data_IF_984627208572
#
_entry.id   IF_984627208572
#
_cell.length_a   1.000
_cell.length_b   1.000
_cell.length_c   1.000
_cell.angle_alpha   90.00
_cell.angle_beta   90.00
_cell.angle_gamma   90.00
#
_symmetry.space_group_name_H-M   'P 1'
#
loop_
_entity.id
_entity.type
_entity.pdbx_description
1 polymer ?
#
# COMPACT_ATOMS: atom_id res chain seq x y z
N UNK A 1 -9.52 -24.68 0.44
CA UNK A 1 -8.58 -25.75 -0.03
C UNK A 1 -7.39 -25.59 1.10
N UNK A 2 -6.70 -26.42 0.85
CA UNK A 2 -5.09 -26.16 1.33
C UNK A 2 -3.97 -25.69 0.28
N UNK A 3 -3.09 -25.83 0.42
CA UNK A 3 -1.99 -24.94 -0.40
C UNK A 3 -1.81 -26.48 -1.54
N UNK A 4 -1.52 -27.59 -0.81
CA UNK A 4 -1.49 -28.73 -1.96
C UNK A 4 -3.23 -29.20 -2.94
N UNK A 5 -3.72 -28.88 -2.33
CA UNK A 5 -5.31 -29.02 -2.96
C UNK A 5 -5.01 -27.56 -4.47
N UNK A 6 -4.68 -26.42 -3.95
CA UNK A 6 -4.68 -25.15 -4.72
C UNK A 6 -3.76 -25.36 -6.00
N UNK A 7 -2.46 -26.08 -5.37
CA UNK A 7 -1.83 -26.46 -6.73
C UNK A 7 -2.47 -27.78 -7.72
N UNK A 8 -3.47 -28.16 -7.36
CA UNK A 8 -4.03 -29.29 -7.91
C UNK A 8 -4.65 -28.70 -9.06
N UNK A 9 -5.68 -28.04 -8.16
CA UNK A 9 -6.44 -27.23 -8.60
C UNK A 9 -6.05 -26.15 -10.02
N UNK A 10 -5.04 -25.20 -9.88
CA UNK A 10 -4.40 -24.83 -10.83
C UNK A 10 -4.20 -25.46 -12.01
N UNK A 11 -4.26 -26.85 -11.81
CA UNK A 11 -3.63 -27.52 -13.18
C UNK A 11 -5.00 -27.65 -14.44
N UNK A 12 -5.87 -27.42 -13.68
CA UNK A 12 -7.05 -27.53 -13.99
C UNK A 12 -7.85 -26.36 -14.44
N UNK A 13 -7.78 -25.15 -13.81
CA UNK A 13 -8.54 -24.05 -13.87
C UNK A 13 -7.53 -23.10 -14.68
N UNK A 14 -6.29 -22.84 -13.70
CA UNK A 14 -5.42 -21.30 -14.17
C UNK A 14 -5.53 -20.89 -15.53
N UNK A 15 -5.29 -19.40 -15.00
CA UNK A 15 -5.58 -18.58 -16.42
C UNK A 15 -3.86 -18.39 -16.70
N UNK A 16 -3.72 -18.03 -17.85
CA UNK A 16 -2.77 -17.02 -17.94
C UNK A 16 -1.74 -16.20 -16.57
N UNK A 17 -2.98 -15.22 -16.28
CA UNK A 17 -2.06 -14.51 -14.92
C UNK A 17 -1.81 -15.33 -13.92
N UNK A 18 -2.50 -16.54 -13.80
CA UNK A 18 -2.72 -17.05 -12.01
C UNK A 18 -0.76 -18.28 -12.51
N UNK A 19 -0.55 -17.86 -13.82
CA UNK A 19 0.66 -19.21 -14.14
C UNK A 19 1.67 -19.21 -12.96
N UNK A 20 1.97 -18.19 -11.79
CA UNK A 20 3.16 -18.25 -11.03
C UNK A 20 2.07 -18.56 -9.60
N UNK A 21 0.97 -18.54 -9.67
CA UNK A 21 -0.12 -18.11 -8.33
C UNK A 21 0.27 -19.22 -7.23
N UNK A 22 0.49 -20.75 -7.78
CA UNK A 22 1.10 -21.51 -6.65
C UNK A 22 2.01 -21.24 -5.84
N UNK A 23 3.10 -20.57 -6.32
CA UNK A 23 4.61 -20.05 -6.02
C UNK A 23 4.45 -18.51 -4.88
N UNK A 24 3.36 -17.97 -5.72
CA UNK A 24 3.13 -16.87 -5.61
C UNK A 24 2.34 -16.67 -3.30
N UNK A 25 1.60 -17.22 -4.17
CA UNK A 25 0.33 -18.47 -2.80
C UNK A 25 1.96 -18.82 -1.82
N UNK A 26 2.27 -19.62 -1.76
CA UNK A 26 3.50 -20.19 -1.18
C UNK A 26 4.73 -19.27 -0.30
N UNK A 27 4.63 -18.52 -1.02
CA UNK A 27 6.21 -17.29 -0.77
C UNK A 27 4.66 -16.53 0.01
N UNK A 28 3.72 -15.87 -0.05
CA UNK A 28 2.76 -15.18 1.18
C UNK A 28 3.06 -16.06 2.30
N UNK A 29 2.67 -17.40 2.29
CA UNK A 29 2.16 -18.30 3.32
C UNK A 29 3.22 -18.20 3.77
N UNK A 30 4.64 -18.32 3.83
CA UNK A 30 5.92 -18.66 4.52
C UNK A 30 6.11 -17.32 4.99
N UNK A 31 6.11 -16.06 4.29
CA UNK A 31 6.38 -15.15 5.11
C UNK A 31 5.27 -14.52 6.19
N UNK A 32 4.14 -14.67 5.88
CA UNK A 32 3.09 -14.75 7.25
C UNK A 32 3.46 -16.01 8.56
N UNK A 33 3.81 -16.83 7.73
CA UNK A 33 3.81 -17.82 8.81
C UNK A 33 5.27 -18.56 9.56
N UNK A 34 6.01 -17.24 8.93
CA UNK A 34 7.45 -17.56 9.52
C UNK A 34 7.63 -17.69 11.24
N UNK A 35 7.32 -16.46 11.87
CA UNK A 35 7.25 -16.41 13.04
C UNK A 35 5.86 -16.62 13.97
N UNK A 36 5.04 -16.89 12.89
CA UNK A 36 3.39 -17.62 14.18
C UNK A 36 2.76 -18.50 13.55
N UNK A 37 2.68 -19.40 14.77
CA UNK A 37 1.73 -20.68 14.55
C UNK A 37 0.26 -20.33 14.24
N UNK A 38 0.10 -20.74 12.99
CA UNK A 38 -1.81 -20.95 12.96
C UNK A 38 -2.16 -22.40 12.77
N UNK A 39 -3.01 -22.45 13.54
CA UNK A 39 -4.11 -23.82 13.39
C UNK A 39 -4.30 -24.41 12.31
N UNK A 40 -4.86 -23.49 11.02
CA UNK A 40 -4.68 -24.20 9.42
C UNK A 40 -4.22 -23.06 8.63
N UNK A 41 -4.52 -22.95 7.33
CA UNK A 41 -4.34 -22.26 6.25
C UNK A 41 -5.60 -22.61 5.15
N UNK A 42 -6.23 -22.00 4.94
CA UNK A 42 -7.53 -22.05 3.69
C UNK A 42 -7.29 -21.18 2.73
N UNK A 43 -7.14 -21.34 1.51
CA UNK A 43 -6.89 -20.55 -0.09
C UNK A 43 -8.60 -21.15 -0.60
N UNK A 44 -8.88 -19.56 -1.11
CA UNK A 44 -9.76 -19.78 -2.35
C UNK A 44 -9.44 -19.00 -3.15
N UNK A 45 -9.17 -19.49 -4.72
CA UNK A 45 -9.40 -19.20 -5.33
C UNK A 45 -10.77 -17.97 -6.12
N UNK A 46 -10.71 -17.32 -6.93
CA UNK A 46 -11.75 -16.46 -7.54
C UNK A 46 -12.59 -16.32 -6.41
N UNK A 47 -13.09 -15.67 -5.53
CA UNK A 47 -13.51 -16.02 -4.44
C UNK A 47 -14.07 -14.75 -4.22
N UNK A 48 -15.47 -14.12 -4.59
CA UNK A 48 -16.57 -13.14 -3.58
C UNK A 48 -16.19 -13.20 -1.88
N UNK A 49 -15.98 -12.19 -1.54
CA UNK A 49 -15.94 -11.96 -0.17
C UNK A 49 -16.61 -10.41 0.47
N UNK A 50 -17.39 -10.33 0.88
CA UNK A 50 -17.90 -8.79 0.99
C UNK A 50 -18.49 -8.27 -0.04
N UNK A 51 -18.98 -9.12 -0.69
CA UNK A 51 -19.30 -8.09 -2.22
C UNK A 51 -18.43 -8.22 -3.26
N UNK A 52 -17.63 -8.34 -3.08
CA UNK A 52 -15.72 -7.97 -3.70
C UNK A 52 -15.46 -9.40 -4.35
N UNK A 53 -15.18 -9.47 -5.41
CA UNK A 53 -14.58 -10.84 -5.96
C UNK A 53 -12.94 -10.69 -5.71
N UNK A 54 -12.02 -11.42 -5.40
CA UNK A 54 -10.78 -11.81 -5.27
C UNK A 54 -10.24 -12.77 -6.36
N UNK A 55 -9.30 -12.65 -7.17
CA UNK A 55 -8.35 -13.76 -7.84
C UNK A 55 -7.93 -14.78 -6.85
N UNK A 56 -7.36 -14.49 -5.56
CA UNK A 56 -6.95 -15.04 -4.43
C UNK A 56 -7.37 -14.60 -3.05
N UNK A 57 -7.84 -15.04 -2.26
CA UNK A 57 -7.79 -15.01 -0.81
C UNK A 57 -7.00 -16.07 -0.29
N UNK A 58 -6.20 -15.84 0.97
CA UNK A 58 -5.46 -16.84 1.21
C UNK A 58 -5.95 -16.65 3.15
N UNK A 59 -6.40 -17.70 3.91
CA UNK A 59 -6.92 -17.24 4.90
C UNK A 59 -6.18 -18.07 5.92
N UNK A 60 -5.33 -17.35 7.19
CA UNK A 60 -4.65 -18.09 7.99
C UNK A 60 -5.06 -17.80 9.75
N UNK A 61 -5.82 -19.27 10.56
CA UNK A 61 -6.79 -18.54 11.44
C UNK A 61 -5.94 -19.89 12.72
N UNK A 62 -6.02 -19.16 13.67
CA UNK A 62 -6.52 -19.94 15.39
C UNK A 62 -7.09 -20.56 15.99
N UNK A 63 -8.35 -20.41 15.51
CA UNK A 63 -9.49 -21.14 16.21
C UNK A 63 -10.95 -21.18 15.20
N UNK A 64 -11.00 -20.33 14.43
CA UNK A 64 -12.59 -20.56 13.80
C UNK A 64 -11.70 -21.17 11.79
N UNK A 65 -11.88 -21.64 11.11
CA UNK A 65 -11.73 -22.11 9.82
C UNK A 65 -12.57 -21.27 9.20
N UNK A 66 -13.66 -20.81 9.42
CA UNK A 66 -14.32 -19.47 8.66
C UNK A 66 -14.20 -18.32 8.52
N UNK A 67 -13.52 -17.69 7.55
CA UNK A 67 -13.37 -16.38 7.36
C UNK A 67 -14.56 -15.26 8.00
N UNK A 68 -15.34 -15.44 7.73
CA UNK A 68 -16.87 -14.82 8.50
C UNK A 68 -16.95 -14.76 10.02
N UNK A 69 -16.29 -15.90 10.31
CA UNK A 69 -16.26 -15.91 11.95
C UNK A 69 -14.04 -15.31 12.76
N UNK A 70 -13.71 -14.65 11.81
CA UNK A 70 -12.84 -14.20 12.25
C UNK A 70 -12.40 -13.52 13.19
N UNK A 71 -11.36 -13.43 14.07
CA UNK A 71 -11.02 -12.79 14.94
C UNK A 71 -9.40 -12.22 14.76
N UNK A 72 -9.15 -10.91 15.67
CA UNK A 72 -8.07 -10.73 15.55
C UNK A 72 -7.00 -10.60 15.17
N UNK A 73 -6.72 -12.22 15.67
CA UNK A 73 -5.54 -12.51 15.56
C UNK A 73 -5.30 -14.00 14.32
N UNK A 74 -5.99 -14.17 13.34
CA UNK A 74 -6.80 -14.43 12.10
C UNK A 74 -5.77 -13.53 11.31
N UNK A 75 -5.63 -14.20 10.08
CA UNK A 75 -5.08 -13.67 8.95
C UNK A 75 -5.97 -13.66 7.69
N UNK A 76 -6.48 -12.30 7.02
CA UNK A 76 -7.16 -12.76 5.70
C UNK A 76 -6.20 -11.76 4.66
N UNK A 77 -5.91 -12.58 3.32
CA UNK A 77 -4.86 -11.81 2.73
C UNK A 77 -5.85 -11.81 1.70
N UNK A 78 -5.83 -10.75 0.64
CA UNK A 78 -5.88 -10.77 -1.15
C UNK A 78 -4.79 -10.93 -1.63
N UNK A 79 -4.87 -11.27 -2.77
CA UNK A 79 -3.88 -11.07 -3.79
C UNK A 79 -5.01 -10.99 -4.77
N UNK A 80 -4.00 -9.79 -5.80
CA UNK A 80 -4.78 -9.74 -7.14
C UNK A 80 -3.49 -10.09 -8.62
N UNK A 81 -3.56 -11.25 -9.23
CA UNK A 81 -2.42 -10.94 -10.57
C UNK A 81 -2.80 -10.22 -11.78
N UNK A 82 -1.75 -9.61 -12.33
CA UNK A 82 -1.56 -9.25 -13.06
C UNK A 82 -0.61 -9.04 -14.39
N UNK A 83 -0.74 -9.00 -15.39
CA UNK A 83 0.27 -9.01 -16.34
C UNK A 83 0.75 -7.57 -16.91
N UNK A 84 0.03 -6.64 -17.25
CA UNK A 84 0.59 -5.32 -17.50
C UNK A 84 -0.46 -4.11 -17.23
N UNK A 85 -1.86 -4.37 -16.71
CA UNK A 85 -2.35 -2.86 -16.53
C UNK A 85 -2.38 -3.02 -14.87
N UNK A 86 -1.41 -1.65 -14.89
CA UNK A 86 -0.97 -1.52 -13.98
C UNK A 86 -1.76 -1.08 -12.44
N UNK A 87 -2.31 0.38 -13.63
CA UNK A 87 -2.95 1.36 -13.04
C UNK A 87 -4.27 0.44 -12.48
N UNK A 88 -5.08 -0.14 -13.66
CA UNK A 88 -6.12 -0.65 -12.59
C UNK A 88 -6.11 -1.96 -11.58
N UNK A 89 -4.87 -2.58 -11.81
CA UNK A 89 -4.63 -3.37 -10.53
C UNK A 89 -4.36 -3.06 -9.67
N UNK A 90 -3.98 -1.66 -9.27
CA UNK A 90 -3.24 -1.02 -8.14
C UNK A 90 -4.97 -0.36 -7.64
N UNK A 91 -5.37 0.17 -8.33
CA UNK A 91 -6.97 0.69 -7.84
C UNK A 91 -7.64 -0.43 -7.46
N UNK A 92 -7.56 -1.25 -7.99
CA UNK A 92 -8.39 -2.96 -7.11
C UNK A 92 -8.09 -2.69 -6.01
N UNK A 93 -6.74 -2.86 -5.88
CA UNK A 93 -6.48 -3.41 -4.51
C UNK A 93 -6.24 -2.44 -3.66
N UNK A 94 -6.45 -1.40 -3.80
CA UNK A 94 -6.30 -0.15 -2.79
C UNK A 94 -8.34 -0.56 -2.71
N UNK A 95 -8.98 -0.15 -3.49
CA UNK A 95 -10.65 -0.45 -3.40
C UNK A 95 -11.09 -1.68 -2.14
N UNK A 96 -10.11 -2.55 -2.64
CA UNK A 96 -10.06 -4.26 -2.24
C UNK A 96 -10.07 -4.27 -0.53
N UNK A 97 -8.78 -3.32 -0.50
CA UNK A 97 -7.97 -3.55 1.20
C UNK A 97 -8.57 -3.62 2.12
N UNK A 98 -9.36 -2.50 2.31
CA UNK A 98 -10.38 -2.51 3.41
C UNK A 98 -11.04 -3.81 4.07
N UNK A 99 -11.37 -4.79 2.81
CA UNK A 99 -12.12 -6.04 3.49
C UNK A 99 -11.00 -6.81 4.00
N UNK A 100 -9.64 -6.69 3.52
CA UNK A 100 -8.72 -8.10 4.02
C UNK A 100 -7.99 -7.19 4.99
N UNK A 101 -6.85 -8.14 5.86
CA UNK A 101 -5.65 -7.30 6.06
C UNK A 101 -4.46 -6.93 5.96
N UNK A 102 -4.15 -7.95 4.49
CA UNK A 102 -3.21 -7.56 3.86
C UNK A 102 -3.75 -7.67 2.28
N UNK A 103 -3.25 -7.15 1.63
CA UNK A 103 -2.99 -7.05 -0.48
C UNK A 103 -1.74 -7.05 -0.93
N UNK A 104 -1.80 -7.91 -1.68
CA UNK A 104 -0.60 -8.20 -2.38
C UNK A 104 -1.18 -7.70 -4.01
N UNK A 105 -0.13 -7.37 -4.65
CA UNK A 105 -0.32 -7.18 -6.08
C UNK A 105 0.70 -8.68 -7.12
N UNK A 106 0.52 -9.67 -7.71
CA UNK A 106 1.42 -10.14 -7.94
C UNK A 106 2.03 -10.20 -9.40
N UNK A 107 2.92 -9.07 -10.03
CA UNK A 107 2.64 -9.18 -11.62
C UNK A 107 4.01 -9.40 -12.13
N UNK A 108 4.51 -9.90 -13.31
CA UNK A 108 5.30 -10.04 -14.22
C UNK A 108 6.07 -8.68 -14.95
N UNK A 109 5.52 -7.86 -14.60
CA UNK A 109 5.35 -6.32 -15.21
C UNK A 109 6.55 -5.59 -14.53
N UNK A 110 7.75 -5.38 -15.46
CA UNK A 110 8.86 -4.60 -15.30
C UNK A 110 8.96 -2.93 -14.56
N UNK A 111 8.01 -2.67 -15.65
CA UNK A 111 7.65 -0.97 -15.68
C UNK A 111 6.69 -0.94 -14.74
N UNK A 112 7.30 0.06 -13.98
CA UNK A 112 6.61 0.54 -12.97
C UNK A 112 7.01 2.04 -12.94
N UNK A 113 5.90 3.33 -13.05
CA UNK A 113 6.57 4.42 -12.83
C UNK A 113 6.36 4.73 -10.89
N UNK A 114 7.38 5.63 -10.78
CA UNK A 114 7.59 5.93 -9.49
C UNK A 114 6.29 6.35 -8.87
N UNK A 115 5.26 6.86 -9.33
CA UNK A 115 3.63 7.11 -8.57
C UNK A 115 3.41 6.01 -8.24
N UNK A 116 3.17 4.96 -9.03
CA UNK A 116 2.41 3.47 -8.68
C UNK A 116 2.82 3.01 -7.32
N UNK A 117 4.57 2.75 -7.74
CA UNK A 117 5.33 2.41 -6.34
C UNK A 117 4.97 3.14 -5.10
N UNK A 118 4.72 4.65 -5.13
CA UNK A 118 4.54 5.59 -3.79
C UNK A 118 2.92 4.93 -3.70
N UNK A 119 1.99 4.79 -4.25
CA UNK A 119 0.84 4.40 -4.08
C UNK A 119 0.78 2.81 -3.22
N UNK A 120 1.36 2.23 -3.77
CA UNK A 120 1.71 1.12 -2.91
C UNK A 120 2.01 0.85 -1.36
N UNK A 121 3.40 2.28 -1.22
CA UNK A 121 3.79 1.72 -0.27
C UNK A 121 2.52 3.02 0.63
N UNK A 122 1.64 3.57 -0.15
CA UNK A 122 1.00 4.84 0.75
C UNK A 122 -0.39 3.72 1.60
N UNK A 123 -0.54 2.96 0.23
CA UNK A 123 -1.65 2.29 0.91
C UNK A 123 -1.38 0.67 1.64
N UNK A 124 0.18 0.24 1.86
CA UNK A 124 -0.01 -0.57 2.66
C UNK A 124 0.18 -2.08 1.65
N UNK A 125 0.03 -1.64 0.11
CA UNK A 125 0.08 -2.69 -0.49
C UNK A 125 1.10 -3.73 -1.22
N UNK A 126 1.50 -5.04 -0.74
CA UNK A 126 2.44 -5.74 -0.52
C UNK A 126 2.78 -6.16 -2.16
N UNK A 127 3.95 -6.13 -3.03
CA UNK A 127 4.20 -6.53 -4.05
C UNK A 127 5.20 -7.79 -4.86
N UNK A 128 4.30 -8.41 -5.21
CA UNK A 128 5.58 -9.81 -5.56
C UNK A 128 5.62 -9.29 -7.09
N UNK A 129 6.68 -10.05 -7.25
CA UNK A 129 7.81 -9.90 -8.84
C UNK A 129 7.77 -11.40 -9.08
N UNK A 130 6.70 -11.49 -10.25
CA UNK A 130 7.70 -12.67 -10.83
C UNK A 130 7.88 -13.07 -12.46
N UNK A 131 8.90 -13.96 -12.73
CA UNK A 131 9.08 -14.07 -14.04
C UNK A 131 10.00 -15.39 -14.15
N UNK A 132 9.18 -16.16 -15.51
CA UNK A 132 9.42 -17.96 -15.59
C UNK A 132 9.47 -18.42 -13.74
N UNK A 133 10.85 -19.11 -13.72
CA UNK A 133 10.45 -19.55 -12.28
C UNK A 133 10.84 -18.91 -10.71
N UNK A 134 10.91 -17.10 -11.42
CA UNK A 134 11.31 -16.48 -10.31
C UNK A 134 10.37 -15.84 -9.66
N UNK A 135 10.12 -15.60 -8.27
CA UNK A 135 9.29 -15.06 -7.36
C UNK A 135 9.62 -14.65 -6.05
N UNK A 136 9.55 -12.87 -5.86
CA UNK A 136 10.14 -12.38 -5.05
C UNK A 136 9.20 -11.01 -4.66
N UNK A 137 8.96 -11.10 -3.42
CA UNK A 137 8.54 -10.27 -2.43
C UNK A 137 9.84 -8.85 -2.70
N UNK A 138 9.02 -7.79 -3.46
CA UNK A 138 9.47 -6.41 -3.55
C UNK A 138 9.24 -5.84 -2.71
N UNK A 139 8.26 -5.40 -2.54
CA UNK A 139 7.49 -4.38 -1.27
C UNK A 139 6.47 -5.55 -0.54
N UNK A 140 6.57 -5.44 1.03
CA UNK A 140 6.44 -5.90 2.36
C UNK A 140 4.96 -5.45 2.09
N UNK A 141 3.76 -6.14 2.36
CA UNK A 141 2.31 -5.48 3.09
C UNK A 141 2.09 -4.70 4.08
N UNK A 142 1.05 -3.79 4.17
CA UNK A 142 0.98 -3.27 5.56
C UNK A 142 -0.01 -3.67 6.37
N UNK A 143 -0.42 -4.31 7.57
CA UNK A 143 -1.45 -3.89 8.40
C UNK A 143 -1.97 -2.59 8.64
N UNK A 144 -3.78 -2.54 8.73
CA UNK A 144 -4.06 -1.15 8.10
C UNK A 144 -3.48 -0.04 8.39
N UNK A 145 -2.58 0.34 6.91
CA UNK A 145 -1.78 0.87 6.76
C UNK A 145 -2.83 2.09 5.54
N UNK A 146 -2.61 3.01 5.74
CA UNK A 146 -3.69 4.52 4.85
C UNK A 146 -2.64 5.87 5.83
N UNK A 147 -1.38 5.81 4.59
CA UNK A 147 -0.79 6.61 4.79
C UNK A 147 -1.36 8.18 4.61
N UNK A 148 -2.32 8.52 3.70
CA UNK A 148 -2.31 9.48 2.89
C UNK A 148 -2.90 10.27 3.75
N UNK A 149 -3.73 10.36 5.11
CA UNK A 149 -3.33 11.61 6.13
C UNK A 149 -1.92 12.03 6.48
N UNK A 150 -1.21 11.37 7.01
CA UNK A 150 -0.05 11.65 7.24
C UNK A 150 1.05 12.07 5.44
N UNK A 151 0.56 12.20 4.73
CA UNK A 151 0.97 12.44 3.47
C UNK A 151 0.51 13.87 3.32
N UNK A 152 -0.89 14.13 3.69
CA UNK A 152 -1.37 14.83 3.50
C UNK A 152 -1.30 15.99 4.77
N UNK A 153 -1.58 15.78 5.49
CA UNK A 153 -0.74 16.46 7.05
C UNK A 153 0.63 16.88 6.79
N UNK A 154 1.95 15.89 6.09
CA UNK A 154 2.66 16.79 5.66
C UNK A 154 3.38 17.72 4.91
N UNK A 155 2.30 16.93 3.86
CA UNK A 155 2.03 18.43 2.92
C UNK A 155 1.56 19.80 3.19
N UNK A 156 0.54 19.78 4.09
CA UNK A 156 0.12 21.30 4.73
C UNK A 156 0.97 21.89 5.47
N UNK A 157 1.69 20.59 6.12
CA UNK A 157 2.34 21.82 7.35
C UNK A 157 4.00 22.30 6.04
N UNK A 158 4.34 21.50 5.13
CA UNK A 158 5.50 21.90 4.38
C UNK A 158 5.24 23.25 3.93
N UNK A 159 3.60 23.59 3.34
CA UNK A 159 3.00 24.59 2.80
C UNK A 159 3.02 25.80 3.57
N UNK A 160 2.31 25.23 5.08
CA UNK A 160 2.03 26.25 5.80
C UNK A 160 3.43 27.07 6.70
N UNK A 161 4.49 25.90 6.67
CA UNK A 161 5.79 26.60 6.60
C UNK A 161 6.48 27.90 5.69
N UNK A 162 6.42 27.48 4.48
CA UNK A 162 6.56 28.30 3.28
C UNK A 162 5.90 29.84 3.20
N UNK A 163 4.50 29.60 3.67
CA UNK A 163 3.01 31.11 3.91
C UNK A 163 3.85 31.63 5.55
N UNK A 164 4.48 31.17 6.14
CA UNK A 164 4.91 31.68 7.39
C UNK A 164 6.22 32.21 7.10
N UNK A 165 7.07 31.94 6.98
CA UNK A 165 8.53 32.06 6.14
C UNK A 165 8.42 33.31 5.38
N UNK A 166 7.37 33.34 4.39
CA UNK A 166 7.07 34.50 3.30
C UNK A 166 6.59 36.01 3.99
N UNK A 167 5.51 35.74 4.62
CA UNK A 167 4.86 36.20 5.88
C UNK A 167 6.07 37.01 6.87
N UNK A 168 6.62 36.33 7.52
CA UNK A 168 8.02 36.86 7.92
C UNK A 168 8.40 37.83 7.64
N UNK A 169 9.32 37.32 6.07
CA UNK A 169 10.01 38.36 5.46
C UNK A 169 9.54 39.32 5.26
N UNK A 170 8.22 39.39 5.02
CA UNK A 170 7.41 40.87 4.52
C UNK A 170 7.05 41.26 5.59
N UNK A 171 7.03 41.08 6.68
CA UNK A 171 6.87 42.10 7.97
C UNK A 171 8.34 42.24 8.20
N UNK A 172 9.49 42.17 8.14
CA UNK A 172 10.81 42.43 8.13
C UNK A 172 11.20 43.73 7.26
N UNK A 173 10.74 43.39 5.83
CA UNK A 173 11.17 44.30 4.99
C UNK A 173 10.03 44.86 5.50
N UNK A 174 9.22 45.33 6.23
CA UNK A 174 8.50 46.40 6.40
C UNK A 174 8.97 47.22 7.38
N UNK A 175 9.24 46.53 8.08
CA UNK A 175 10.40 47.09 9.84
C UNK A 175 11.09 47.34 8.88
N UNK A 176 12.35 47.26 8.62
CA UNK A 176 13.20 48.22 7.99
C UNK A 176 12.99 48.84 7.46
N UNK A 177 11.69 49.22 6.09
CA UNK A 177 11.71 50.41 5.44
C UNK A 177 11.24 51.54 6.60
N UNK A 178 10.12 51.12 8.02
CA UNK A 178 10.22 51.87 8.98
C UNK A 178 11.27 53.02 9.42
N UNK A 179 12.02 52.03 10.03
CA UNK A 179 13.19 52.08 10.75
C UNK A 179 13.95 53.19 9.95
N UNK A 180 14.05 52.98 8.06
CA UNK A 180 14.87 53.79 7.44
C UNK A 180 14.54 55.27 7.39
N UNK A 181 12.60 55.08 7.60
CA UNK A 181 12.03 56.09 7.17
C UNK A 181 12.48 57.22 8.25
N UNK A 182 12.48 56.85 9.48
CA UNK A 182 12.42 57.50 10.74
C UNK A 182 13.76 58.03 11.27
N UNK A 183 14.84 56.82 10.30
CA UNK A 183 15.93 57.76 10.76
C UNK A 183 16.38 58.76 9.37
N UNK A 184 15.90 58.30 8.12
CA UNK A 184 15.76 59.90 7.22
C UNK A 184 15.18 60.90 7.96
N UNK A 185 13.99 60.88 8.41
CA UNK A 185 12.97 61.97 9.01
C UNK A 185 14.04 62.88 10.18
N UNK A 186 15.02 62.05 11.14
CA UNK A 186 15.50 62.23 12.02
C UNK A 186 16.45 63.39 11.58
N UNK A 187 17.11 62.77 10.69
CA UNK A 187 18.16 63.45 10.09
C UNK A 187 18.04 64.60 9.36
N UNK A 188 16.98 64.71 8.54
CA UNK A 188 16.28 66.00 7.85
C UNK A 188 16.60 67.19 9.09
N UNK A 189 15.58 66.47 10.14
CA UNK A 189 15.37 67.68 11.30
C UNK A 189 16.63 68.62 12.20
N UNK A 190 18.07 67.96 11.56
CA UNK A 190 19.77 68.19 12.50
C UNK A 190 19.90 69.50 11.57
N UNK A 191 19.45 69.56 10.17
CA UNK A 191 19.79 70.52 9.36
C UNK A 191 19.15 72.04 9.69
#
# INVERSE_FOLDING_TARGET
MNLEQYKKWLEEYANKEERQAYKVAKLIVDYHTYNFDYEGIKIFPRKKFNGVEFDLLIYMYKKSSKPENRTGRDILIGIEFKESDMDKVIRQAIARKEFVDYMYIATCCRVWNIEQLFLLALYGVGWIFWDGEYVKLILEPKRYTNKVNALVDYLFDDKLREIIDEAIEKKIKQIDEKIQRRLDEWLSCQE
#
